data_IF_787150440253
#
_entry.id   IF_787150440253
#
_cell.length_a   1.000
_cell.length_b   1.000
_cell.length_c   1.000
_cell.angle_alpha   90.00
_cell.angle_beta   90.00
_cell.angle_gamma   90.00
#
_symmetry.space_group_name_H-M   'P 1'
#
loop_
_entity.id
_entity.type
_entity.pdbx_description
1 polymer ?
#
# COMPACT_ATOMS: atom_id res chain seq x y z
N UNK A 1 24.68 -27.05 -2.30
CA UNK A 1 23.60 -26.41 -0.96
C UNK A 1 24.38 -27.22 0.06
N UNK A 2 23.70 -28.35 0.30
CA UNK A 2 24.02 -28.70 1.43
C UNK A 2 25.71 -28.94 2.17
N UNK A 3 26.41 -29.36 1.23
CA UNK A 3 27.97 -29.30 1.25
C UNK A 3 28.04 -28.07 1.93
N UNK A 4 27.88 -27.05 1.16
CA UNK A 4 28.40 -25.34 1.77
C UNK A 4 28.16 -25.33 3.58
N UNK A 5 26.87 -25.74 3.60
CA UNK A 5 26.04 -25.42 4.87
C UNK A 5 27.35 -26.16 5.85
N UNK A 6 27.38 -27.31 5.70
CA UNK A 6 28.47 -28.44 5.72
C UNK A 6 29.78 -27.62 6.41
N UNK A 7 30.27 -27.35 5.42
CA UNK A 7 31.65 -26.53 5.11
C UNK A 7 31.52 -25.22 6.01
N UNK A 8 30.58 -24.82 6.94
CA UNK A 8 30.29 -24.07 7.70
C UNK A 8 29.88 -22.80 6.67
N UNK A 9 29.27 -22.31 5.73
CA UNK A 9 28.86 -21.33 4.87
C UNK A 9 27.74 -21.03 5.31
N UNK A 10 27.85 -19.63 5.75
CA UNK A 10 26.89 -18.63 6.74
C UNK A 10 25.45 -19.11 5.86
N UNK A 11 24.16 -19.51 6.47
CA UNK A 11 22.97 -19.67 5.49
C UNK A 11 22.45 -18.39 5.43
N UNK A 12 22.47 -17.25 6.65
CA UNK A 12 22.17 -16.13 5.95
C UNK A 12 22.73 -14.77 5.35
N UNK A 13 24.17 -15.52 4.58
CA UNK A 13 24.67 -15.04 3.57
C UNK A 13 23.28 -14.54 1.98
N UNK A 14 24.03 -12.72 2.71
CA UNK A 14 23.39 -11.84 1.50
C UNK A 14 23.76 -11.03 0.79
N UNK A 15 23.90 -10.67 -0.57
CA UNK A 15 24.18 -9.57 -1.43
C UNK A 15 22.92 -8.55 -1.29
N UNK A 16 23.90 -7.56 -2.72
CA UNK A 16 22.50 -6.68 -3.22
C UNK A 16 21.40 -7.33 -4.29
N UNK A 17 21.70 -8.73 -4.58
CA UNK A 17 20.80 -9.00 -5.37
C UNK A 17 19.76 -10.20 -4.13
N UNK A 18 20.18 -10.28 -3.38
CA UNK A 18 19.37 -11.14 -2.00
C UNK A 18 20.41 -11.95 -0.97
N UNK A 19 19.52 -12.80 -0.56
CA UNK A 19 19.87 -14.24 0.12
C UNK A 19 20.08 -15.38 -0.75
N UNK A 20 20.54 -16.56 -0.24
CA UNK A 20 20.13 -17.64 -0.98
C UNK A 20 18.90 -18.80 -0.63
N UNK A 21 18.01 -17.93 0.18
CA UNK A 21 16.74 -18.12 0.66
C UNK A 21 15.78 -17.60 0.02
N UNK A 22 15.76 -16.09 -0.09
CA UNK A 22 15.35 -15.70 -1.43
C UNK A 22 14.91 -16.29 -2.52
N UNK A 23 16.81 -16.22 -3.38
CA UNK A 23 16.67 -16.70 -4.31
C UNK A 23 15.73 -18.18 -4.36
N UNK A 24 15.88 -19.36 -3.61
CA UNK A 24 15.10 -20.45 -3.42
C UNK A 24 13.47 -20.04 -3.44
N UNK A 25 13.34 -19.28 -2.59
CA UNK A 25 11.74 -19.05 -2.59
C UNK A 25 11.77 -18.37 -3.63
N UNK A 26 12.69 -16.92 -4.66
CA UNK A 26 11.77 -16.97 -6.14
C UNK A 26 11.44 -17.79 -6.89
N UNK A 27 12.04 -19.09 -6.88
CA UNK A 27 12.29 -20.24 -7.88
C UNK A 27 11.38 -21.33 -7.24
N UNK A 28 10.65 -21.32 -6.47
CA UNK A 28 9.87 -22.34 -5.54
C UNK A 28 10.74 -23.59 -5.44
N UNK A 29 12.31 -23.53 -5.02
CA UNK A 29 12.70 -24.39 -5.13
C UNK A 29 13.05 -25.00 -3.44
N UNK A 30 11.63 -25.46 -2.92
CA UNK A 30 11.30 -25.71 -1.68
C UNK A 30 12.18 -27.08 -0.98
N UNK A 31 13.32 -28.20 -1.86
CA UNK A 31 14.21 -28.44 -0.99
C UNK A 31 15.44 -27.46 -0.59
N UNK A 32 15.44 -26.81 -1.39
CA UNK A 32 17.04 -26.00 -0.81
C UNK A 32 16.23 -24.46 -0.07
N UNK A 33 15.56 -24.60 0.36
CA UNK A 33 14.53 -23.28 1.04
C UNK A 33 14.84 -24.49 2.51
N UNK A 34 13.94 -25.45 2.77
CA UNK A 34 14.17 -26.65 3.73
C UNK A 34 15.17 -26.79 4.33
N UNK A 35 16.40 -27.00 3.49
CA UNK A 35 18.27 -27.57 3.93
C UNK A 35 18.35 -25.99 4.61
N UNK A 36 18.13 -24.54 3.89
CA UNK A 36 18.30 -23.40 4.54
C UNK A 36 17.40 -23.01 6.17
N UNK A 37 16.68 -23.58 5.91
CA UNK A 37 15.75 -23.18 7.18
C UNK A 37 16.56 -23.72 8.15
N UNK A 38 16.23 -25.42 8.10
CA UNK A 38 16.80 -26.27 8.96
C UNK A 38 18.43 -25.89 9.90
N UNK A 39 18.65 -25.53 8.61
CA UNK A 39 20.61 -24.87 9.17
C UNK A 39 20.47 -23.73 9.76
N UNK A 40 18.90 -23.09 10.23
CA UNK A 40 18.70 -21.91 10.65
C UNK A 40 18.99 -20.81 10.05
N UNK A 41 18.74 -20.34 8.56
CA UNK A 41 18.37 -19.23 7.97
C UNK A 41 16.94 -18.58 8.37
N UNK A 42 17.07 -16.87 8.57
CA UNK A 42 16.42 -15.98 9.16
C UNK A 42 15.32 -16.11 8.01
N UNK A 43 13.45 -16.51 8.57
CA UNK A 43 13.00 -16.69 7.35
C UNK A 43 12.63 -15.13 6.94
N UNK A 44 12.89 -14.05 7.94
CA UNK A 44 12.45 -12.44 7.95
C UNK A 44 13.66 -11.96 7.48
N UNK A 45 14.52 -12.43 7.07
CA UNK A 45 16.10 -11.68 6.68
C UNK A 45 16.01 -10.83 5.54
N UNK A 46 15.90 -9.65 5.71
CA UNK A 46 15.78 -8.55 5.15
C UNK A 46 17.05 -8.24 4.04
N UNK A 47 17.18 -8.61 2.57
CA UNK A 47 18.16 -8.12 2.04
C UNK A 47 17.67 -8.32 0.29
N UNK A 48 18.88 -7.40 -0.38
CA UNK A 48 18.52 -6.49 -1.88
C UNK A 48 18.44 -5.15 -1.71
N UNK A 49 18.43 -4.44 -2.71
CA UNK A 49 17.89 -3.00 -2.85
C UNK A 49 16.85 -2.68 -2.25
N UNK A 50 16.04 -3.53 -2.24
CA UNK A 50 14.32 -3.42 -1.89
C UNK A 50 14.11 -3.90 -0.19
N UNK A 51 15.11 -4.18 0.50
CA UNK A 51 14.62 -4.94 1.65
C UNK A 51 13.81 -5.31 1.65
N UNK A 52 13.44 -7.00 0.83
CA UNK A 52 12.76 -8.01 0.75
C UNK A 52 12.87 -8.95 1.96
N UNK A 53 11.97 -9.73 1.92
CA UNK A 53 11.98 -10.95 2.91
C UNK A 53 11.83 -12.04 1.52
N UNK A 54 12.11 -13.66 2.31
CA UNK A 54 12.05 -14.50 0.93
C UNK A 54 10.51 -14.82 0.78
N UNK A 55 9.85 -14.12 1.80
CA UNK A 55 8.05 -14.19 1.53
C UNK A 55 7.76 -13.36 0.75
N UNK A 56 8.39 -12.66 0.27
CA UNK A 56 8.05 -11.05 -0.74
C UNK A 56 8.52 -11.51 -2.29
N UNK A 57 9.76 -12.48 -2.53
CA UNK A 57 10.05 -12.85 -3.76
C UNK A 57 9.07 -13.91 -4.01
N UNK A 58 8.70 -15.04 -3.39
CA UNK A 58 7.70 -15.84 -3.17
C UNK A 58 6.63 -15.36 -3.71
N UNK A 59 5.57 -14.23 -2.93
CA UNK A 59 4.58 -13.97 -3.25
C UNK A 59 4.46 -13.48 -4.60
N UNK A 60 5.22 -11.97 -4.81
CA UNK A 60 5.86 -11.52 -6.52
C UNK A 60 5.71 -13.00 -7.54
N UNK A 61 6.27 -13.86 -7.58
CA UNK A 61 6.75 -14.84 -8.41
C UNK A 61 5.46 -15.92 -8.12
N UNK A 62 4.15 -15.96 -7.59
CA UNK A 62 3.38 -16.70 -6.99
C UNK A 62 3.78 -18.19 -6.37
N UNK A 63 5.00 -18.07 -5.85
CA UNK A 63 5.39 -19.55 -5.76
C UNK A 63 4.67 -20.54 -3.98
N UNK A 64 3.53 -20.57 -4.45
CA UNK A 64 2.92 -21.42 -3.56
C UNK A 64 3.68 -21.99 -2.41
N UNK A 65 4.16 -23.24 -2.77
CA UNK A 65 5.05 -23.84 -1.99
C UNK A 65 5.76 -23.55 -0.93
N UNK A 66 6.76 -22.61 -1.39
CA UNK A 66 7.51 -21.84 -0.95
C UNK A 66 7.23 -20.83 0.14
N UNK A 67 6.24 -20.01 -0.33
CA UNK A 67 5.06 -19.31 0.89
C UNK A 67 4.72 -19.89 1.48
N UNK A 68 4.24 -21.26 1.50
CA UNK A 68 3.90 -22.15 2.86
C UNK A 68 4.55 -22.51 3.57
N UNK A 69 5.90 -22.95 3.08
CA UNK A 69 7.00 -23.59 3.45
C UNK A 69 7.81 -22.27 5.25
N UNK A 70 7.58 -21.36 4.28
CA UNK A 70 8.24 -19.81 4.62
C UNK A 70 7.15 -19.33 6.26
N UNK A 71 5.90 -19.54 6.14
CA UNK A 71 4.95 -19.18 6.77
C UNK A 71 4.67 -20.17 8.30
N UNK A 72 5.03 -21.67 7.54
CA UNK A 72 5.10 -22.50 8.42
C UNK A 72 6.47 -22.76 9.53
N UNK A 73 7.46 -22.30 8.91
CA UNK A 73 8.12 -22.06 9.85
C UNK A 73 8.28 -20.72 10.44
N UNK A 74 7.25 -19.37 10.28
CA UNK A 74 6.99 -18.67 10.84
C UNK A 74 7.41 -17.05 10.19
N UNK A 75 7.56 -17.29 9.40
CA UNK A 75 7.99 -16.06 8.72
C UNK A 75 6.64 -15.31 8.53
N UNK A 76 7.14 -13.54 8.90
CA UNK A 76 6.14 -12.89 9.02
C UNK A 76 4.98 -12.50 7.99
N UNK A 77 4.05 -12.57 7.93
CA UNK A 77 3.08 -12.53 6.76
C UNK A 77 3.05 -11.22 6.39
N UNK A 78 3.20 -9.81 7.06
CA UNK A 78 3.04 -8.74 6.92
C UNK A 78 4.39 -7.81 6.83
N UNK A 79 5.46 -8.83 6.71
CA UNK A 79 6.67 -7.79 6.46
C UNK A 79 6.47 -6.64 5.42
N UNK A 80 7.97 -6.12 5.64
CA UNK A 80 7.60 -4.63 5.07
C UNK A 80 8.70 -4.31 4.15
N UNK A 81 8.28 -4.23 2.66
CA UNK A 81 9.92 -3.75 1.92
C UNK A 81 10.06 -2.40 2.50
N UNK A 82 11.66 -1.88 1.66
CA UNK A 82 11.84 -0.08 2.19
C UNK A 82 10.34 0.39 1.38
N UNK A 83 9.71 0.18 0.44
CA UNK A 83 8.91 0.81 -0.17
C UNK A 83 7.51 0.77 0.59
N UNK A 84 7.33 0.19 1.81
CA UNK A 84 5.89 0.03 2.53
C UNK A 84 5.41 -1.44 2.29
N UNK A 85 5.51 -1.79 1.02
CA UNK A 85 4.83 -2.85 0.71
C UNK A 85 4.83 -4.51 1.02
N UNK A 86 3.76 -4.79 1.66
CA UNK A 86 3.45 -6.74 2.17
C UNK A 86 3.65 -7.31 0.97
N UNK A 87 3.91 -8.71 1.61
CA UNK A 87 4.28 -9.85 0.33
C UNK A 87 2.64 -9.88 -0.62
N UNK A 88 1.73 -10.04 0.23
CA UNK A 88 0.47 -9.36 -0.13
C UNK A 88 0.60 -8.40 -1.59
N UNK A 89 0.90 -7.36 -1.18
CA UNK A 89 0.87 -6.24 -2.40
C UNK A 89 1.85 -6.73 -3.69
N UNK A 90 2.88 -7.30 -3.87
CA UNK A 90 3.60 -7.85 -4.60
C UNK A 90 2.59 -8.84 -5.57
N UNK A 91 2.44 -9.69 -4.60
CA UNK A 91 1.34 -11.10 -5.33
C UNK A 91 0.47 -10.06 -6.02
N UNK A 92 -0.57 -9.63 -5.75
CA UNK A 92 -1.47 -9.05 -6.27
C UNK A 92 -1.37 -7.56 -7.50
N UNK A 93 0.08 -7.08 -7.45
CA UNK A 93 0.29 -6.38 -8.76
C UNK A 93 0.99 -6.74 -9.60
N UNK A 94 1.54 -8.45 -9.92
CA UNK A 94 1.74 -9.65 -10.28
C UNK A 94 0.53 -10.59 -10.96
N UNK A 95 -0.44 -9.88 -10.35
CA UNK A 95 -1.77 -10.97 -10.55
C UNK A 95 -1.49 -12.16 -10.51
N UNK A 96 -1.01 -12.57 -8.94
CA UNK A 96 -0.94 -13.58 -8.52
C UNK A 96 -2.35 -14.49 -7.24
N UNK A 97 -3.45 -14.09 -8.22
CA UNK A 97 -5.01 -14.53 -7.34
C UNK A 97 -4.89 -15.97 -6.28
N UNK A 98 -4.39 -17.02 -6.89
CA UNK A 98 -4.25 -17.94 -5.81
C UNK A 98 -3.25 -17.70 -4.48
N UNK A 99 -1.97 -16.85 -5.09
CA UNK A 99 -1.42 -16.30 -3.68
C UNK A 99 -1.86 -15.50 -3.13
N UNK A 100 -2.68 -14.49 -3.64
CA UNK A 100 -3.23 -13.38 -2.96
C UNK A 100 -4.34 -14.18 -1.79
N UNK A 101 -5.15 -14.76 -2.50
CA UNK A 101 -6.27 -15.71 -1.61
C UNK A 101 -5.41 -16.44 -0.72
N UNK A 102 -3.81 -17.37 -0.81
CA UNK A 102 -3.44 -18.26 0.21
C UNK A 102 -2.80 -16.97 1.39
N UNK A 103 -2.67 -15.85 1.05
CA UNK A 103 -1.81 -15.07 1.81
C UNK A 103 -3.15 -14.12 2.90
N UNK A 104 -3.92 -13.89 2.38
CA UNK A 104 -5.31 -13.38 3.02
C UNK A 104 -5.72 -14.54 3.88
N UNK A 105 -5.54 -15.76 3.50
CA UNK A 105 -6.27 -17.02 4.23
C UNK A 105 -5.19 -16.91 5.80
N UNK A 106 -3.90 -17.08 5.75
CA UNK A 106 -2.92 -16.95 6.34
C UNK A 106 -2.99 -15.68 6.99
N UNK A 107 -3.96 -14.62 7.11
CA UNK A 107 -3.67 -12.99 8.00
C UNK A 107 -3.11 -12.06 7.65
N UNK A 108 -2.46 -12.27 6.11
CA UNK A 108 -2.00 -11.02 5.33
C UNK A 108 -3.31 -10.41 5.30
N UNK A 109 -3.36 -9.16 5.41
CA UNK A 109 -4.17 -7.63 5.64
C UNK A 109 -3.77 -7.14 4.40
N UNK A 110 -4.31 -7.48 2.93
CA UNK A 110 -4.58 -5.93 1.75
C UNK A 110 -4.14 -4.93 2.48
N UNK A 111 -4.93 -4.40 3.14
CA UNK A 111 -4.66 -3.49 3.80
C UNK A 111 -3.75 -2.98 4.69
N UNK A 112 -2.75 -3.77 4.95
CA UNK A 112 -1.32 -3.68 5.70
C UNK A 112 -1.05 -1.55 5.95
N UNK A 113 -0.96 -1.44 4.89
CA UNK A 113 -0.43 0.09 4.30
C UNK A 113 -1.17 0.60 5.90
N UNK A 114 -2.35 0.52 6.36
CA UNK A 114 -3.46 1.05 7.35
C UNK A 114 -2.51 0.76 8.89
N UNK A 115 -2.11 0.35 8.71
CA UNK A 115 -1.80 0.24 10.38
C UNK A 115 -0.74 1.10 10.60
N UNK A 116 0.34 1.86 9.95
CA UNK A 116 1.20 3.21 9.94
C UNK A 116 0.41 4.04 9.65
N UNK A 117 -0.60 4.09 8.40
CA UNK A 117 -1.54 5.44 8.16
C UNK A 117 -2.37 5.78 9.05
N UNK A 118 -2.65 4.59 10.07
CA UNK A 118 -3.78 4.79 11.29
C UNK A 118 -2.89 5.68 12.12
N UNK A 119 -1.82 4.79 12.44
CA UNK A 119 -1.16 5.50 13.62
C UNK A 119 -0.18 6.82 13.03
N UNK A 120 -0.25 7.21 12.02
CA UNK A 120 -0.01 8.60 11.47
C UNK A 120 -1.10 9.25 11.61
N UNK A 121 -2.28 8.98 11.52
CA UNK A 121 -3.34 9.45 10.91
C UNK A 121 -3.68 9.79 12.65
N UNK A 122 -3.90 9.31 13.79
CA UNK A 122 -3.94 9.35 14.88
C UNK A 122 -3.33 10.34 15.29
N UNK A 123 -1.86 9.97 15.00
CA UNK A 123 -0.79 11.27 15.33
C UNK A 123 -1.03 13.12 14.39
N UNK A 124 -2.04 12.79 13.65
CA UNK A 124 -1.64 13.86 12.98
C UNK A 124 -2.18 15.31 13.38
N UNK A 125 -1.91 16.16 13.31
CA UNK A 125 -2.31 17.44 13.51
C UNK A 125 -3.56 17.70 12.45
N UNK A 126 -4.56 17.85 12.93
CA UNK A 126 -5.74 18.23 11.71
C UNK A 126 -5.59 19.97 11.94
N UNK A 127 -5.33 20.31 12.62
CA UNK A 127 -5.28 21.88 12.45
C UNK A 127 -4.26 22.17 11.43
N UNK A 128 -3.14 21.53 11.39
CA UNK A 128 -1.94 21.72 10.17
C UNK A 128 -2.13 21.16 9.09
N UNK A 129 -3.47 19.89 9.26
CA UNK A 129 -4.36 19.67 7.57
C UNK A 129 -5.33 20.47 7.45
N UNK A 130 -5.82 21.42 7.89
CA UNK A 130 -6.87 22.85 7.75
C UNK A 130 -5.64 23.63 6.93
N UNK A 131 -4.54 24.15 7.68
CA UNK A 131 -4.07 25.00 6.83
C UNK A 131 -3.38 24.05 5.10
N UNK A 132 -3.24 22.95 5.46
CA UNK A 132 -2.36 22.54 3.93
C UNK A 132 -3.59 22.22 3.08
N UNK A 133 -4.67 22.47 3.67
CA UNK A 133 -5.69 22.03 2.36
C UNK A 133 -6.36 23.04 2.23
N UNK A 134 -6.02 24.44 2.20
CA UNK A 134 -5.68 25.46 1.47
C UNK A 134 -5.02 25.54 0.29
N UNK A 135 -4.35 24.91 0.07
CA UNK A 135 -3.52 24.24 -1.69
C UNK A 135 -4.76 23.68 -2.60
N UNK A 136 -5.96 22.79 -1.97
CA UNK A 136 -7.44 22.52 -2.59
C UNK A 136 -7.99 23.62 -2.77
N UNK A 137 -8.17 24.57 -2.15
CA UNK A 137 -9.13 25.45 -2.05
C UNK A 137 -9.55 26.44 -3.55
N UNK A 138 -8.53 26.16 -4.48
CA UNK A 138 -8.44 27.15 -5.87
C UNK A 138 -9.12 25.79 -6.60
N UNK A 139 -9.34 24.58 -6.57
CA UNK A 139 -10.50 23.79 -7.53
C UNK A 139 -11.88 23.13 -6.51
N UNK A 140 -11.67 22.62 -5.32
CA UNK A 140 -12.91 22.42 -4.33
C UNK A 140 -12.80 23.24 -3.07
N UNK A 141 -14.27 23.11 -3.19
CA UNK A 141 -14.92 23.70 -1.15
C UNK A 141 -14.07 22.96 -0.22
N UNK A 142 -14.43 23.56 1.26
CA UNK A 142 -13.84 22.67 2.27
C UNK A 142 -14.93 22.59 3.34
N UNK A 143 -16.09 23.35 3.03
CA UNK A 143 -17.51 23.08 4.24
C UNK A 143 -18.62 22.30 3.17
N UNK A 144 -19.14 21.39 4.26
CA UNK A 144 -19.92 21.04 3.69
C UNK A 144 -21.23 21.72 3.19
N UNK A 145 -21.89 21.77 1.89
CA UNK A 145 -23.01 22.45 1.31
C UNK A 145 -22.58 23.48 0.54
N UNK A 146 -20.94 24.10 0.78
CA UNK A 146 -20.36 25.42 0.21
C UNK A 146 -20.83 25.19 -1.54
N UNK A 147 -21.02 26.20 -2.35
CA UNK A 147 -20.79 26.33 -3.62
C UNK A 147 -19.37 25.91 -4.55
N UNK A 148 -19.56 25.27 -5.55
CA UNK A 148 -17.95 24.86 -5.62
C UNK A 148 -17.22 26.02 -6.18
N UNK A 149 -15.90 26.24 -5.71
CA UNK A 149 -15.19 27.41 -6.59
C UNK A 149 -14.78 27.51 -7.72
N UNK A 150 -15.37 28.95 -8.28
CA UNK A 150 -14.99 28.88 -9.63
C UNK A 150 -15.35 28.53 -11.11
N UNK A 151 -14.84 28.60 -11.89
CA UNK A 151 -15.52 27.97 -13.61
C UNK A 151 -15.70 26.36 -13.80
N UNK A 152 -14.93 25.79 -13.01
CA UNK A 152 -14.42 24.09 -13.21
C UNK A 152 -14.98 23.63 -11.78
N UNK A 153 -16.19 23.83 -11.23
CA UNK A 153 -16.76 23.24 -10.16
C UNK A 153 -16.00 21.63 -9.73
N UNK A 154 -15.08 21.62 -8.74
CA UNK A 154 -14.72 20.09 -8.00
C UNK A 154 -15.50 20.52 -6.39
N UNK A 155 -15.70 19.02 -5.91
CA UNK A 155 -17.18 19.08 -5.12
C UNK A 155 -16.76 19.39 -3.48
N UNK A 156 -17.16 19.60 -2.60
CA UNK A 156 -17.09 19.90 -0.97
C UNK A 156 -16.25 18.56 -1.27
N UNK A 157 -14.65 18.95 -0.50
CA UNK A 157 -13.80 17.75 0.23
C UNK A 157 -14.35 17.09 1.67
N UNK A 158 -15.28 18.17 2.28
CA UNK A 158 -15.67 17.59 3.79
C UNK A 158 -16.77 16.40 3.95
N UNK A 159 -16.20 15.53 4.45
CA UNK A 159 -16.87 14.35 4.27
C UNK A 159 -16.88 13.67 3.67
N UNK A 160 -15.56 13.65 3.06
CA UNK A 160 -15.19 12.93 1.45
C UNK A 160 -15.42 11.42 1.70
N UNK A 161 -14.25 11.20 2.77
CA UNK A 161 -13.92 10.07 3.09
C UNK A 161 -15.31 9.13 3.79
N UNK A 162 -15.54 7.99 2.98
CA UNK A 162 -16.46 7.02 3.07
C UNK A 162 -18.08 7.57 2.59
N UNK A 163 -17.68 8.60 1.40
CA UNK A 163 -18.61 8.95 0.22
C UNK A 163 -18.83 8.03 -0.95
N UNK A 164 -19.65 7.70 -1.39
CA UNK A 164 -19.87 6.72 -2.70
C UNK A 164 -19.20 8.04 -3.81
N UNK A 165 -18.39 6.87 -4.73
CA UNK A 165 -17.59 8.16 -5.76
C UNK A 165 -19.04 7.91 -7.28
N UNK A 166 -19.95 7.44 -6.95
CA UNK A 166 -20.77 7.30 -8.28
C UNK A 166 -21.87 8.14 -7.74
N UNK A 167 -22.48 8.64 -6.79
CA UNK A 167 -24.17 8.76 -6.27
C UNK A 167 -24.18 10.55 -6.16
N UNK A 168 -24.16 11.26 -7.23
CA UNK A 168 -24.27 12.90 -6.90
C UNK A 168 -25.12 13.15 -8.55
N UNK A 169 -26.39 13.41 -8.23
CA UNK A 169 -26.74 14.20 -9.25
C UNK A 169 -27.11 15.18 -10.03
N UNK A 170 -25.93 16.06 -9.17
CA UNK A 170 -25.88 17.74 -9.32
C UNK A 170 -24.23 17.50 -10.07
N UNK A 171 -23.60 15.96 -10.27
CA UNK A 171 -22.60 16.50 -10.00
C UNK A 171 -21.70 14.79 -11.21
N UNK A 172 -21.34 15.48 -12.42
CA UNK A 172 -20.71 13.91 -12.97
C UNK A 172 -19.52 13.95 -12.63
N UNK A 173 -18.93 12.79 -11.99
CA UNK A 173 -18.17 12.42 -11.68
C UNK A 173 -17.86 10.90 -12.33
N UNK A 174 -18.63 10.89 -13.36
CA UNK A 174 -19.32 9.77 -14.45
C UNK A 174 -18.43 9.82 -15.56
N UNK A 175 -17.72 10.80 -16.09
CA UNK A 175 -16.55 10.45 -17.17
C UNK A 175 -15.11 9.91 -16.98
N UNK A 176 -14.43 10.96 -15.81
CA UNK A 176 -13.59 10.91 -15.72
C UNK A 176 -12.80 9.38 -14.20
N UNK A 177 -14.48 9.22 -13.87
CA UNK A 177 -14.45 8.17 -12.56
C UNK A 177 -15.10 7.48 -13.01
N UNK A 178 -15.88 7.09 -14.11
CA UNK A 178 -16.09 5.94 -14.92
C UNK A 178 -15.93 4.77 -14.73
N UNK A 179 -16.29 3.70 -13.43
CA UNK A 179 -15.77 2.33 -13.51
C UNK A 179 -14.72 2.19 -11.89
N UNK A 180 -14.89 3.49 -11.39
CA UNK A 180 -14.27 3.56 -10.30
C UNK A 180 -15.66 3.32 -9.10
N UNK A 181 -16.00 1.97 -8.62
CA UNK A 181 -17.00 1.36 -7.68
C UNK A 181 -16.60 1.78 -6.36
N UNK A 182 -17.84 1.85 -5.14
CA UNK A 182 -17.38 1.90 -3.71
C UNK A 182 -17.06 3.35 -3.53
N UNK A 183 -16.98 3.63 -1.86
CA UNK A 183 -16.82 4.44 -1.26
C UNK A 183 -14.75 5.27 -1.89
N UNK A 184 -14.85 6.33 -1.05
CA UNK A 184 -13.50 7.10 -1.18
C UNK A 184 -13.18 6.47 0.23
N UNK A 185 -12.08 5.75 -0.06
CA UNK A 185 -11.23 5.45 1.30
C UNK A 185 -10.34 6.42 1.81
N UNK A 186 -9.81 6.50 2.78
CA UNK A 186 -8.31 7.19 3.17
C UNK A 186 -7.38 7.12 2.21
N UNK A 187 -6.84 5.92 1.82
CA UNK A 187 -5.84 5.94 0.61
C UNK A 187 -6.23 6.24 -0.72
N UNK A 188 -7.26 5.99 -0.99
CA UNK A 188 -7.95 6.94 -2.03
C UNK A 188 -7.70 8.53 -2.12
N UNK A 189 -7.98 8.71 -1.08
CA UNK A 189 -7.99 10.60 -0.94
C UNK A 189 -6.56 10.90 -0.85
N UNK A 190 -5.48 9.60 -0.17
CA UNK A 190 -4.03 9.88 -0.07
C UNK A 190 -3.51 10.08 -1.62
N UNK A 191 -4.26 9.04 -2.63
CA UNK A 191 -3.62 8.88 -3.57
C UNK A 191 -4.01 9.84 -4.85
N UNK A 192 -5.17 10.30 -4.27
CA UNK A 192 -5.84 11.72 -4.73
C UNK A 192 -5.62 12.41 -5.02
N UNK A 193 -4.72 13.68 -3.80
CA UNK A 193 -4.19 14.52 -3.34
C UNK A 193 -2.85 14.69 -3.62
N UNK A 194 -1.87 13.31 -3.78
CA UNK A 194 -0.78 12.65 -4.29
C UNK A 194 -0.97 12.75 -5.98
N UNK A 195 -1.70 12.64 -6.71
CA UNK A 195 -1.63 12.95 -8.23
C UNK A 195 -3.19 12.60 -8.85
N UNK A 196 -3.93 14.15 -8.65
CA UNK A 196 -5.54 13.84 -9.23
C UNK A 196 -5.66 13.87 -10.41
N UNK A 197 -4.36 13.96 -11.35
CA UNK A 197 -5.07 13.77 -12.68
C UNK A 197 -4.93 11.94 -13.32
N UNK A 198 -3.82 11.64 -12.12
CA UNK A 198 -3.90 10.04 -12.45
C UNK A 198 -4.73 9.38 -11.81
N UNK A 199 -5.25 9.63 -10.65
CA UNK A 199 -6.54 9.25 -10.13
C UNK A 199 -7.95 9.23 -11.14
N UNK A 200 -8.00 10.68 -11.57
CA UNK A 200 -9.38 11.18 -12.22
C UNK A 200 -9.13 11.96 -13.57
N UNK A 201 -8.52 10.91 -14.56
CA UNK A 201 -7.96 11.55 -15.77
C UNK A 201 -8.96 12.18 -16.91
N UNK A 202 -8.82 13.49 -17.53
CA UNK A 202 -9.62 14.34 -17.78
C UNK A 202 -10.34 15.13 -16.95
N UNK A 203 -10.17 15.34 -15.79
CA UNK A 203 -10.30 16.62 -15.02
C UNK A 203 -9.57 18.27 -15.12
N UNK A 204 -10.07 18.68 -15.39
CA UNK A 204 -9.12 20.08 -15.46
C UNK A 204 -8.70 20.63 -14.29
N UNK A 205 -8.44 19.85 -13.84
CA UNK A 205 -7.27 20.16 -12.49
C UNK A 205 -5.76 20.09 -12.54
N UNK A 206 -5.43 21.11 -12.86
CA UNK A 206 -3.93 21.48 -13.43
C UNK A 206 -2.54 21.63 -12.60
N UNK A 207 -3.29 21.30 -10.98
CA UNK A 207 -2.27 20.96 -9.99
C UNK A 207 -1.76 19.42 -9.70
N UNK A 208 0.09 19.85 -9.83
CA UNK A 208 0.59 18.57 -9.51
C UNK A 208 0.73 17.53 -8.57
N UNK A 209 -0.30 17.74 -7.38
CA UNK A 209 -0.91 16.87 -6.28
C UNK A 209 0.58 17.22 -4.72
N UNK A 210 -0.69 17.25 -3.86
CA UNK A 210 0.64 17.35 -2.96
C UNK A 210 1.62 16.30 -2.44
N UNK A 211 2.94 15.99 -2.85
CA UNK A 211 3.92 14.80 -2.69
C UNK A 211 4.50 14.35 -1.52
N UNK A 212 3.96 15.60 -0.20
CA UNK A 212 4.44 15.66 0.93
C UNK A 212 3.82 14.73 1.63
N UNK A 213 3.91 13.48 1.95
CA UNK A 213 3.42 12.74 2.55
C UNK A 213 2.62 12.63 3.87
N UNK A 214 3.42 13.60 5.00
CA UNK A 214 3.07 13.83 6.35
C UNK A 214 1.64 15.40 5.92
N UNK A 215 2.38 15.80 5.23
CA UNK A 215 1.47 17.24 4.69
C UNK A 215 -0.14 16.14 4.08
N UNK A 216 -0.37 15.37 3.12
CA UNK A 216 -1.41 14.84 2.76
C UNK A 216 -1.90 14.16 3.67
N UNK A 217 -1.40 12.90 4.62
CA UNK A 217 -2.14 12.82 6.19
C UNK A 217 -2.54 13.55 7.18
N UNK A 218 -2.08 14.94 7.33
CA UNK A 218 -2.47 15.83 7.83
C UNK A 218 -4.03 16.70 7.42
N UNK A 219 -3.88 16.07 6.03
CA UNK A 219 -4.76 16.96 4.81
C UNK A 219 -5.95 15.67 5.43
N UNK A 220 -5.81 14.65 5.26
CA UNK A 220 -7.12 13.45 5.39
C UNK A 220 -7.56 13.67 7.25
N UNK A 221 -6.43 13.59 7.76
CA UNK A 221 -7.28 14.01 10.05
C UNK A 221 -7.82 14.87 9.75
N UNK A 222 -7.65 16.37 9.00
CA UNK A 222 -8.58 17.36 8.66
C UNK A 222 -9.95 17.01 8.39
N UNK A 223 -9.88 16.48 7.30
CA UNK A 223 -11.43 16.21 6.47
C UNK A 223 -12.18 15.02 7.45
N UNK A 224 -11.24 13.79 7.94
CA UNK A 224 -12.20 13.16 9.11
C UNK A 224 -12.93 13.51 10.14
N UNK A 225 -12.13 15.01 10.43
CA UNK A 225 -12.49 15.79 11.69
C UNK A 225 -14.02 16.57 11.60
N UNK A 226 -13.91 16.68 10.19
CA UNK A 226 -15.50 17.35 9.62
C UNK A 226 -16.40 16.09 9.10
N UNK A 227 -16.45 14.83 9.62
CA UNK A 227 -17.58 14.43 9.81
C UNK A 227 -18.18 13.85 11.20
N UNK A 228 -17.70 14.17 11.77
CA UNK A 228 -17.87 14.22 13.81
C UNK A 228 -19.23 15.30 13.78
N UNK A 229 -19.24 16.57 13.08
CA UNK A 229 -20.14 17.77 13.08
C UNK A 229 -21.44 18.00 12.26
#
# INVERSE_FOLDING_TARGET
MAYLLEEGAPADAATSFGSALQIAARGNHVPVLTLLLDAGADPDLMAGEESRTALHDAAERGALDAARLLLERGAEVNARTKMDHPPIHLAARRERAEMVAYLAEAGASPRAVDAIAATELDAADAEAGRIAAEECRGCHAMEAGAPPPGRFPAPSLAGIVGREKAVQADFPYTAALSGLDGSWTQEEIDRFIADPTGVAPGTAMGHAGIQDRAKRIAIIAHLMSLQAE
#
